data_IF_254311866613
#
_entry.id   IF_254311866613
#
_cell.length_a   1.000
_cell.length_b   1.000
_cell.length_c   1.000
_cell.angle_alpha   90.00
_cell.angle_beta   90.00
_cell.angle_gamma   90.00
#
_symmetry.space_group_name_H-M   'P 1'
#
loop_
_entity.id
_entity.type
_entity.pdbx_description
1 polymer ?
#
# COMPACT_ATOMS: atom_id res chain seq x y z
N UNK A 1 20.77 -19.40 6.53
CA UNK A 1 20.76 -18.95 5.34
C UNK A 1 19.98 -17.60 5.24
N UNK A 2 20.69 -16.42 4.60
CA UNK A 2 20.07 -15.06 4.45
C UNK A 2 18.94 -14.72 3.68
N UNK A 3 18.60 -15.37 2.77
CA UNK A 3 17.23 -15.96 1.81
C UNK A 3 16.39 -16.43 2.54
N UNK A 4 16.37 -17.58 3.31
CA UNK A 4 14.95 -17.71 4.19
C UNK A 4 15.09 -16.91 5.34
N UNK A 5 15.44 -16.15 6.26
CA UNK A 5 15.06 -15.05 7.12
C UNK A 5 14.32 -14.21 6.26
N UNK A 6 14.66 -13.85 5.21
CA UNK A 6 13.82 -12.76 4.67
C UNK A 6 12.67 -13.19 3.91
N UNK A 7 12.61 -14.47 3.53
CA UNK A 7 11.36 -15.64 2.87
C UNK A 7 10.27 -15.31 4.45
N UNK A 8 10.79 -15.34 5.06
CA UNK A 8 9.89 -16.11 6.47
C UNK A 8 9.59 -14.62 7.41
N UNK A 9 10.34 -13.68 7.04
CA UNK A 9 9.71 -12.35 7.72
C UNK A 9 8.13 -12.02 6.37
N UNK A 10 8.76 -11.74 5.05
CA UNK A 10 7.66 -11.98 4.20
C UNK A 10 6.40 -12.70 4.56
N UNK A 11 6.67 -14.06 4.48
CA UNK A 11 5.91 -14.83 4.77
C UNK A 11 4.74 -14.91 6.43
N UNK A 12 5.15 -14.38 7.16
CA UNK A 12 4.79 -13.85 8.22
C UNK A 12 3.79 -12.42 8.42
N UNK A 13 4.16 -11.30 7.12
CA UNK A 13 3.40 -10.16 7.10
C UNK A 13 2.62 -10.87 6.21
N UNK A 14 2.67 -11.57 5.40
CA UNK A 14 1.61 -12.21 4.13
C UNK A 14 0.36 -12.93 5.10
N UNK A 15 0.79 -13.93 6.37
CA UNK A 15 -0.14 -14.99 7.10
C UNK A 15 -0.96 -14.01 7.83
N UNK A 16 -0.11 -12.80 8.36
CA UNK A 16 -0.82 -11.37 9.18
C UNK A 16 -1.75 -11.22 8.74
N UNK A 17 -1.79 -10.57 7.41
CA UNK A 17 -2.81 -9.71 6.58
C UNK A 17 -3.71 -10.80 6.23
N UNK A 18 -3.25 -11.61 5.37
CA UNK A 18 -4.73 -13.33 5.31
C UNK A 18 -5.61 -13.45 6.29
N UNK A 19 -4.63 -13.62 7.78
CA UNK A 19 -5.14 -13.92 8.69
C UNK A 19 -6.33 -12.91 9.26
N UNK A 20 -6.05 -11.49 9.06
CA UNK A 20 -6.82 -10.23 9.79
C UNK A 20 -7.88 -9.62 9.00
N UNK A 21 -7.54 -9.68 7.33
CA UNK A 21 -8.49 -9.26 6.42
C UNK A 21 -9.17 -10.52 5.97
N UNK A 22 -8.80 -11.50 6.31
CA UNK A 22 -9.26 -12.30 4.89
C UNK A 22 -8.99 -12.44 3.69
N UNK A 23 -9.26 -14.06 3.79
CA UNK A 23 -8.74 -14.26 2.20
C UNK A 23 -9.21 -14.23 0.98
N UNK A 24 -10.98 -13.85 0.96
CA UNK A 24 -11.85 -14.09 0.01
C UNK A 24 -12.55 -12.64 -0.39
N UNK A 25 -11.41 -11.71 0.15
CA UNK A 25 -12.36 -10.22 -0.07
C UNK A 25 -11.63 -9.72 -1.53
N UNK A 26 -12.88 -9.58 -2.27
CA UNK A 26 -12.76 -9.22 -4.41
C UNK A 26 -12.21 -8.29 -4.31
N UNK A 27 -12.21 -7.32 -2.80
CA UNK A 27 -12.01 -6.07 -3.03
C UNK A 27 -10.26 -5.66 -2.57
N UNK A 28 -9.81 -6.60 -1.99
CA UNK A 28 -8.01 -6.67 -1.93
C UNK A 28 -7.25 -7.97 -2.49
N UNK A 29 -6.31 -7.86 -2.99
CA UNK A 29 -5.43 -8.48 -3.37
C UNK A 29 -3.87 -8.12 -2.58
N UNK A 30 -3.21 -9.23 -2.18
CA UNK A 30 -1.98 -9.26 -1.66
C UNK A 30 -1.26 -10.11 -2.25
N UNK A 31 -0.04 -9.41 -2.64
CA UNK A 31 1.08 -9.66 -3.33
C UNK A 31 2.34 -9.44 -2.68
N UNK A 32 3.22 -10.71 -3.08
CA UNK A 32 4.78 -10.50 -2.47
C UNK A 32 5.53 -10.54 -4.03
N UNK A 33 6.62 -9.32 -4.02
CA UNK A 33 7.68 -9.23 -4.80
C UNK A 33 8.85 -8.54 -4.45
N UNK A 34 9.96 -9.35 -4.25
CA UNK A 34 11.45 -9.27 -3.73
C UNK A 34 11.72 -8.85 -2.31
N UNK A 35 10.62 -9.52 -2.09
CA UNK A 35 10.49 -9.05 -0.12
C UNK A 35 9.33 -7.97 0.14
N UNK A 36 8.78 -6.88 -0.98
CA UNK A 36 8.12 -6.23 -0.86
C UNK A 36 6.97 -6.64 -0.59
N UNK A 37 6.10 -6.20 0.59
CA UNK A 37 4.79 -6.89 0.06
C UNK A 37 3.50 -6.04 -0.39
N UNK A 38 2.84 -6.16 -1.52
CA UNK A 38 1.95 -5.45 -1.73
C UNK A 38 0.39 -5.92 -1.07
N UNK A 39 -0.04 -4.60 -0.86
CA UNK A 39 -1.66 -4.58 -0.56
C UNK A 39 -2.39 -3.94 -1.26
N UNK A 40 -3.23 -4.20 -2.24
CA UNK A 40 -4.25 -3.52 -3.29
C UNK A 40 -5.58 -3.46 -3.00
N UNK A 41 -6.65 -2.35 -2.94
CA UNK A 41 -7.54 -2.43 -2.01
C UNK A 41 -8.29 -1.24 -3.26
N UNK A 42 -9.40 -1.93 -3.98
CA UNK A 42 -10.47 -1.56 -4.54
C UNK A 42 -10.73 0.21 -4.36
N UNK A 43 -10.58 1.03 -5.67
CA UNK A 43 -11.21 2.41 -5.06
C UNK A 43 -12.88 2.15 -4.09
N UNK A 44 -13.57 1.65 -5.12
CA UNK A 44 -14.92 1.39 -4.18
C UNK A 44 -15.16 1.06 -2.86
N UNK A 45 -14.21 0.28 -2.44
CA UNK A 45 -13.92 -0.32 -0.96
C UNK A 45 -13.69 1.05 -0.17
N UNK A 46 -12.69 1.73 -0.61
CA UNK A 46 -12.24 2.59 -0.07
C UNK A 46 -12.91 4.21 0.12
N UNK A 47 -13.37 5.12 -0.78
CA UNK A 47 -14.00 5.99 -1.59
C UNK A 47 -15.24 6.10 -1.90
N UNK A 48 -15.87 6.82 -1.73
CA UNK A 48 -17.43 7.57 -2.84
C UNK A 48 -17.05 7.50 -3.94
N UNK A 49 -17.45 7.45 -5.31
CA UNK A 49 -17.09 8.14 -6.34
C UNK A 49 -16.81 9.13 -6.51
N UNK A 50 -15.77 9.61 -7.03
CA UNK A 50 -15.25 10.73 -7.37
C UNK A 50 -14.77 11.56 -5.83
N UNK A 51 -14.82 10.84 -4.83
CA UNK A 51 -14.12 11.54 -3.64
C UNK A 51 -12.74 11.07 -3.07
N UNK A 52 -12.31 11.77 -2.20
CA UNK A 52 -11.27 11.61 -1.02
C UNK A 52 -11.59 11.21 0.53
N UNK A 53 -12.93 11.14 0.45
CA UNK A 53 -13.62 10.52 2.09
C UNK A 53 -14.00 9.34 2.45
N UNK A 54 -12.86 8.92 3.39
CA UNK A 54 -12.97 7.31 3.20
C UNK A 54 -14.00 6.74 4.09
N UNK A 55 -14.51 5.53 3.08
CA UNK A 55 -16.13 4.78 4.38
C UNK A 55 -15.99 4.09 5.55
N UNK A 56 -17.07 4.17 5.82
CA UNK A 56 -16.87 3.66 7.10
C UNK A 56 -16.27 2.09 6.91
N UNK A 57 -16.66 0.92 5.53
CA UNK A 57 -16.15 -0.17 5.46
C UNK A 57 -14.75 -0.17 5.58
N UNK A 58 -14.34 0.95 4.87
CA UNK A 58 -12.84 1.00 4.52
C UNK A 58 -12.19 0.89 6.17
N UNK A 59 -13.13 1.59 7.04
CA UNK A 59 -11.98 1.66 8.77
C UNK A 59 -11.94 0.77 9.00
N UNK A 60 -12.34 -0.40 8.46
CA UNK A 60 -12.35 -1.63 9.38
C UNK A 60 -11.29 -2.59 8.70
N UNK A 61 -11.38 -2.25 7.22
CA UNK A 61 -10.05 -2.75 7.05
C UNK A 61 -8.74 -1.80 7.35
N UNK A 62 -8.81 -0.85 7.38
CA UNK A 62 -7.52 0.23 7.95
C UNK A 62 -7.34 -0.38 8.91
N UNK A 63 -8.28 -0.66 10.05
CA UNK A 63 -7.99 -0.89 11.49
C UNK A 63 -6.94 -2.34 11.07
N UNK A 64 -6.91 -3.20 10.37
CA UNK A 64 -6.56 -4.14 10.22
C UNK A 64 -4.91 -4.22 9.87
N UNK A 65 -5.00 -3.38 8.72
CA UNK A 65 -3.71 -2.87 8.28
C UNK A 65 -2.70 -2.02 9.12
N UNK A 66 -3.53 -1.62 9.90
CA UNK A 66 -2.93 -0.51 11.18
C UNK A 66 -2.05 -1.45 12.18
N UNK A 67 -2.55 -2.47 11.99
CA UNK A 67 -1.82 -3.28 13.13
C UNK A 67 -0.96 -4.07 12.98
N UNK A 68 -0.91 -4.29 11.12
CA UNK A 68 0.29 -4.96 10.87
C UNK A 68 0.97 -4.29 10.24
N UNK A 69 1.23 -2.96 10.17
CA UNK A 69 2.37 -1.89 10.21
C UNK A 69 2.29 -1.92 11.45
N UNK A 70 2.05 -1.16 12.63
CA UNK A 70 2.63 -1.34 14.03
C UNK A 70 3.17 -2.33 14.78
N UNK A 71 2.56 -3.56 14.68
CA UNK A 71 3.52 -4.76 14.66
C UNK A 71 4.94 -4.82 13.93
N UNK A 72 5.28 -4.15 13.11
CA UNK A 72 6.56 -3.85 12.37
C UNK A 72 6.78 -2.50 12.42
N UNK A 73 7.62 -2.35 13.92
CA UNK A 73 8.11 -0.43 13.56
C UNK A 73 9.58 -0.55 12.73
N UNK A 74 10.46 -1.43 12.34
CA UNK A 74 10.71 -1.29 11.54
C UNK A 74 10.88 -1.22 9.91
N UNK A 75 9.66 -1.31 9.47
CA UNK A 75 9.22 -1.46 8.56
C UNK A 75 8.38 0.21 8.06
N UNK A 76 8.81 0.29 6.67
CA UNK A 76 7.65 1.21 6.12
C UNK A 76 6.53 1.39 5.48
N UNK A 77 5.48 2.15 5.55
CA UNK A 77 4.14 1.81 4.68
C UNK A 77 3.96 2.93 3.72
N UNK A 78 4.45 2.61 2.56
CA UNK A 78 4.00 3.84 1.32
C UNK A 78 2.54 3.43 0.80
N UNK A 79 1.20 4.70 0.79
CA UNK A 79 0.09 4.72 0.67
C UNK A 79 0.60 5.47 -1.12
N UNK A 80 -0.02 4.75 -1.91
CA UNK A 80 0.49 4.82 -3.51
C UNK A 80 -1.10 4.65 -3.70
N UNK A 81 -1.82 5.91 -4.29
CA UNK A 81 -3.14 6.52 -4.89
C UNK A 81 -2.69 5.91 -6.78
N UNK A 82 -3.99 5.49 -7.59
CA UNK A 82 -3.64 5.08 -8.57
C UNK A 82 -5.34 5.62 -9.03
N UNK A 83 -5.22 6.50 -10.31
CA UNK A 83 -6.63 6.80 -10.63
C UNK A 83 -6.74 6.18 -12.40
N UNK A 84 -8.40 6.49 -12.64
CA UNK A 84 -8.43 5.78 -14.46
C UNK A 84 -7.77 7.33 -14.88
N UNK A 85 -7.48 6.65 -16.58
CA UNK A 85 -7.35 7.87 -16.88
C UNK A 85 -8.55 8.99 -17.34
N UNK A 86 -9.55 9.57 -16.88
CA UNK A 86 -10.51 10.32 -16.95
C UNK A 86 -10.29 11.79 -16.12
N UNK A 87 -10.73 12.47 -16.83
CA UNK A 87 -9.96 14.16 -16.45
C UNK A 87 -10.35 14.24 -14.90
N UNK A 88 -9.78 14.65 -14.26
CA UNK A 88 -10.84 15.30 -12.89
C UNK A 88 -10.17 16.65 -12.58
N UNK A 89 -11.14 17.10 -11.92
CA UNK A 89 -10.98 18.38 -11.18
C UNK A 89 -11.79 18.84 -10.51
N UNK A 90 -11.87 19.84 -9.25
CA UNK A 90 -13.07 19.80 -8.35
C UNK A 90 -12.63 21.36 -7.84
N UNK A 91 -12.00 22.14 -8.73
CA UNK A 91 -11.40 23.64 -8.28
C UNK A 91 -10.48 23.98 -6.81
N UNK A 92 -10.33 22.77 -6.55
CA UNK A 92 -9.19 22.74 -5.36
C UNK A 92 -8.03 21.69 -5.68
N UNK A 93 -8.42 20.36 -6.49
CA UNK A 93 -7.48 19.52 -6.98
C UNK A 93 -7.68 19.98 -8.47
N UNK A 94 -6.42 20.11 -8.94
CA UNK A 94 -6.43 20.53 -10.41
C UNK A 94 -6.48 19.01 -11.62
N UNK A 95 -5.86 18.28 -10.92
CA UNK A 95 -5.65 16.79 -11.85
C UNK A 95 -5.68 15.26 -10.89
N UNK A 96 -5.57 14.48 -11.43
CA UNK A 96 -5.49 13.19 -10.83
C UNK A 96 -4.24 12.88 -10.31
N UNK A 97 -3.06 13.64 -10.69
CA UNK A 97 -1.88 13.76 -9.67
C UNK A 97 -2.49 14.18 -8.05
N UNK A 98 -3.22 15.11 -7.95
CA UNK A 98 -3.63 15.64 -6.48
C UNK A 98 -4.85 14.83 -5.92
N UNK A 99 -5.47 14.13 -7.07
CA UNK A 99 -6.43 13.42 -6.33
C UNK A 99 -5.92 11.76 -5.87
N UNK A 100 -5.01 11.72 -6.81
CA UNK A 100 -4.19 10.07 -6.41
C UNK A 100 -3.58 10.67 -4.75
N UNK A 101 -2.98 11.66 -4.79
CA UNK A 101 -1.90 11.90 -3.31
C UNK A 101 -3.02 12.58 -2.30
N UNK A 102 -4.31 13.21 -2.67
CA UNK A 102 -5.15 13.68 -1.81
C UNK A 102 -5.75 12.23 -0.95
N UNK A 103 -6.19 11.20 -1.95
CA UNK A 103 -6.89 10.02 -1.52
C UNK A 103 -5.39 9.04 -0.47
N UNK A 104 -4.33 9.12 -0.69
CA UNK A 104 -3.70 8.57 -0.23
C UNK A 104 -3.30 9.53 1.35
N UNK A 105 -3.09 10.36 1.29
CA UNK A 105 -3.15 10.98 2.80
C UNK A 105 -4.49 11.44 3.45
N UNK A 106 -5.66 10.58 2.53
CA UNK A 106 -6.42 10.62 3.74
C UNK A 106 -6.40 9.15 4.23
N UNK A 107 -6.20 8.20 3.78
CA UNK A 107 -5.86 7.43 4.03
C UNK A 107 -4.54 6.70 5.59
N UNK A 108 -3.57 7.80 5.24
CA UNK A 108 -2.69 8.00 6.11
C UNK A 108 -3.54 8.95 7.85
N UNK A 109 -4.47 9.80 7.08
CA UNK A 109 -4.89 10.14 8.74
C UNK A 109 -5.35 9.31 9.21
N UNK A 110 -6.39 8.40 8.62
CA UNK A 110 -7.15 7.35 8.89
C UNK A 110 -6.12 6.13 9.97
N UNK A 111 -4.91 5.88 9.33
CA UNK A 111 -4.22 5.08 9.65
C UNK A 111 -3.52 5.45 11.29
N UNK A 112 -3.24 6.97 11.26
CA UNK A 112 -2.50 7.87 12.30
C UNK A 112 -3.40 8.06 13.63
N UNK A 113 -4.51 7.86 13.21
CA UNK A 113 -5.98 7.53 14.05
C UNK A 113 -5.98 6.52 14.99
N UNK A 114 -5.59 5.56 13.85
CA UNK A 114 -5.47 4.17 14.38
C UNK A 114 -4.38 3.82 15.10
N UNK A 115 -3.61 4.49 15.32
CA UNK A 115 -2.26 4.28 16.11
C UNK A 115 -1.03 4.09 15.82
N UNK A 116 -0.67 3.98 14.37
CA UNK A 116 0.15 4.04 13.49
C UNK A 116 1.34 5.26 13.47
N UNK A 117 2.57 5.24 13.91
CA UNK A 117 3.26 6.05 14.02
C UNK A 117 3.71 6.55 12.51
N UNK A 118 3.41 8.03 13.03
CA UNK A 118 3.99 8.77 11.20
C UNK A 118 5.03 8.27 10.99
N UNK A 119 6.09 8.36 11.01
CA UNK A 119 7.23 8.16 10.95
C UNK A 119 7.60 7.30 9.90
N UNK A 120 6.51 5.80 10.09
CA UNK A 120 6.28 4.87 9.07
C UNK A 120 5.82 4.83 7.92
N UNK A 121 4.74 5.88 7.87
CA UNK A 121 4.29 6.42 6.76
C UNK A 121 4.47 7.12 5.45
N UNK A 122 4.47 6.91 4.15
CA UNK A 122 4.68 7.62 3.29
C UNK A 122 3.55 7.59 2.36
N UNK A 123 3.14 9.30 1.90
CA UNK A 123 1.97 9.28 1.13
C UNK A 123 2.72 9.63 -0.30
N UNK A 124 1.90 8.75 -1.38
CA UNK A 124 2.25 8.66 -3.00
C UNK A 124 0.94 8.74 -3.97
N UNK A 125 1.50 9.32 -4.96
CA UNK A 125 0.39 9.35 -5.97
C UNK A 125 1.02 8.79 -7.62
N UNK A 126 0.76 8.42 -8.03
CA UNK A 126 0.61 7.85 -9.21
C UNK A 126 0.53 8.26 -10.51
N UNK A 127 -0.88 9.27 -10.64
CA UNK A 127 -2.01 9.44 -11.30
C UNK A 127 -2.73 8.32 -12.09
N UNK A 128 -2.90 8.48 -13.09
CA UNK A 128 -3.39 6.96 -14.15
C UNK A 128 -1.83 6.67 -15.03
N UNK A 129 -1.23 7.20 -14.64
CA UNK A 129 0.44 6.68 -15.69
C UNK A 129 0.58 5.62 -15.10
N UNK A 130 0.29 4.65 -14.17
CA UNK A 130 0.42 2.84 -14.17
C UNK A 130 -0.74 2.06 -13.97
N UNK A 131 -1.19 2.20 -15.18
CA UNK A 131 -2.74 1.30 -14.89
C UNK A 131 -2.07 -0.36 -15.13
N UNK A 132 -3.07 -0.96 -14.68
CA UNK A 132 -3.03 -2.53 -14.66
C UNK A 132 -3.75 -2.79 -15.82
N UNK A 133 -4.62 -2.28 -16.56
CA UNK A 133 -4.98 -2.50 -17.57
C UNK A 133 -5.95 -1.33 -18.72
N UNK A 134 -6.25 -1.71 -19.99
CA UNK A 134 -6.40 -0.73 -20.43
C UNK A 134 -7.09 0.19 -19.75
N UNK A 135 -7.69 1.44 -20.19
CA UNK A 135 -9.19 2.56 -19.47
C UNK A 135 -10.23 2.44 -20.56
N UNK A 136 -10.37 1.72 -21.62
CA UNK A 136 -11.52 1.53 -22.32
C UNK A 136 -12.86 1.50 -22.12
N UNK A 137 -12.95 0.94 -21.39
CA UNK A 137 -13.67 0.46 -20.58
C UNK A 137 -14.20 0.25 -19.12
N UNK A 138 -15.53 1.13 -18.68
CA UNK A 138 -15.93 1.64 -17.01
C UNK A 138 -15.16 0.77 -16.24
N UNK A 139 -15.61 -0.92 -16.80
CA UNK A 139 -15.16 -2.12 -15.95
C UNK A 139 -13.16 -2.14 -15.72
N UNK A 140 -12.87 -2.03 -17.04
CA UNK A 140 -11.24 -1.56 -16.66
C UNK A 140 -10.63 -0.52 -15.70
N UNK A 141 -11.45 1.12 -16.06
CA UNK A 141 -11.25 1.67 -15.20
C UNK A 141 -11.13 1.87 -13.78
N UNK A 142 -12.49 1.00 -13.44
CA UNK A 142 -12.84 0.36 -11.95
C UNK A 142 -11.06 -0.05 -11.09
N UNK A 143 -11.06 -1.00 -12.05
CA UNK A 143 -9.77 -1.86 -12.10
C UNK A 143 -8.24 -0.90 -11.78
N UNK A 144 -8.66 -0.51 -12.63
CA UNK A 144 -7.26 0.66 -12.18
C UNK A 144 -7.40 1.99 -11.25
N UNK A 145 -8.49 2.17 -10.44
CA UNK A 145 -8.52 2.52 -9.31
C UNK A 145 -8.65 1.91 -8.23
N UNK A 146 -7.23 2.50 -7.49
CA UNK A 146 -6.94 1.37 -6.28
C UNK A 146 -5.92 2.18 -5.44
N UNK A 147 -5.46 1.97 -4.37
CA UNK A 147 -4.63 2.30 -3.47
C UNK A 147 -3.44 0.63 -3.28
N UNK A 148 -2.83 1.05 -3.19
CA UNK A 148 -1.62 0.22 -2.80
C UNK A 148 -0.89 0.33 -1.44
N UNK A 149 -0.85 -0.20 -0.56
CA UNK A 149 0.19 -0.35 0.77
C UNK A 149 0.85 -0.90 0.04
N UNK A 150 2.45 -0.66 0.52
CA UNK A 150 3.40 -1.25 -0.09
C UNK A 150 4.24 -1.18 0.92
N UNK A 151 4.19 -2.33 1.78
CA UNK A 151 4.84 -2.46 3.50
C UNK A 151 6.76 -3.03 2.72
N UNK A 152 7.62 -2.42 3.10
CA UNK A 152 9.14 -2.30 2.79
C UNK A 152 10.19 -2.14 4.22
N UNK A 153 11.18 -3.16 4.25
CA UNK A 153 11.72 -2.47 5.40
C UNK A 153 12.72 -1.41 5.04
N UNK A 154 12.58 -0.39 6.03
CA UNK A 154 13.31 0.83 5.71
C UNK A 154 14.86 0.63 5.37
N UNK A 155 15.30 1.90 4.83
CA UNK A 155 16.65 1.61 3.90
C UNK A 155 17.52 1.77 4.49
N UNK A 156 17.78 1.88 5.80
CA UNK A 156 18.92 1.46 6.57
C UNK A 156 19.19 -0.04 6.72
N UNK A 157 17.77 -0.35 7.19
CA UNK A 157 18.08 -2.06 7.02
C UNK A 157 18.27 -2.52 6.05
N UNK A 158 17.59 -2.53 4.90
CA UNK A 158 18.61 -2.95 3.67
C UNK A 158 19.48 -3.02 3.32
N UNK A 159 20.10 -1.67 3.52
CA UNK A 159 22.04 -1.55 3.35
C UNK A 159 22.41 -2.26 4.38
N UNK A 160 22.10 -2.58 5.61
CA UNK A 160 22.97 -3.69 6.84
C UNK A 160 22.39 -4.92 5.97
N UNK A 161 21.42 -5.07 5.30
CA UNK A 161 21.38 -6.87 4.93
C UNK A 161 21.93 -6.84 4.09
N UNK A 162 22.41 -6.35 2.94
CA UNK A 162 23.37 -5.90 1.75
C UNK A 162 24.69 -6.16 2.47
N UNK A 163 25.48 -5.21 2.98
CA UNK A 163 26.93 -5.41 3.86
C UNK A 163 26.39 -6.92 4.46
N UNK A 164 25.54 -6.90 5.15
CA UNK A 164 25.89 -8.50 5.86
C UNK A 164 26.23 -9.87 4.74
N UNK A 165 25.10 -9.52 3.66
CA UNK A 165 25.47 -10.80 2.79
C UNK A 165 26.95 -10.55 1.75
N UNK A 166 27.18 -9.07 2.03
CA UNK A 166 28.47 -8.98 1.13
C UNK A 166 29.64 -9.75 2.00
N UNK A 167 29.67 -9.53 3.52
CA UNK A 167 30.62 -10.00 4.10
C UNK A 167 30.59 -11.34 4.44
N UNK A 168 29.86 -12.41 4.31
CA UNK A 168 29.50 -13.51 4.07
C UNK A 168 30.21 -13.77 2.75
N UNK A 169 29.80 -13.62 1.63
CA UNK A 169 30.72 -14.12 0.66
C UNK A 169 31.74 -13.45 0.06
N UNK A 170 32.34 -12.47 1.32
CA UNK A 170 33.80 -12.10 1.10
C UNK A 170 34.57 -13.18 1.84
N UNK A 171 33.94 -14.04 2.92
CA UNK A 171 34.89 -14.89 3.95
C UNK A 171 35.13 -14.26 5.07
N UNK A 172 34.74 -12.82 5.38
CA UNK A 172 35.29 -11.65 6.26
C UNK A 172 33.99 -11.64 7.45
#
# INVERSE_FOLDING_TARGET
>A
DAITKKDSVTLAIVSSLKKSVGIDDPDIEINVEKGVVFISISDKLLFKSGSYIVTEKAKTVLEKVAKVISDKPDFEAMIEGHTDSKSFSNGVLLDNWDLSVKRSTSIIRELQKLGVNPSQLIAAGRSSYVPLVDNETAENRAKNRRTRVVVMPKIDQFYDMIEKEMKQLSGE
#
